data_IF_060617563517
#
_entry.id   IF_060617563517
#
_cell.length_a   1.000
_cell.length_b   1.000
_cell.length_c   1.000
_cell.angle_alpha   90.00
_cell.angle_beta   90.00
_cell.angle_gamma   90.00
#
_symmetry.space_group_name_H-M   'P 1'
#
loop_
_entity.id
_entity.type
_entity.pdbx_description
1 polymer ?
#
# COMPACT_ATOMS: atom_id res chain seq x y z
N UNK A 1 -5.36 20.86 2.02
CA UNK A 1 -3.94 19.88 2.27
C UNK A 1 -4.89 18.42 2.15
N UNK A 2 -4.38 17.79 1.23
CA UNK A 2 -4.13 16.04 1.01
C UNK A 2 -4.59 15.45 1.87
N UNK A 3 -5.42 15.23 2.20
CA UNK A 3 -5.58 14.20 3.27
C UNK A 3 -4.79 12.86 2.67
N UNK A 4 -4.08 12.03 3.98
CA UNK A 4 -3.40 11.24 3.40
C UNK A 4 -3.74 9.45 2.92
N UNK A 5 -5.17 9.57 3.09
CA UNK A 5 -5.69 8.59 2.38
C UNK A 5 -5.61 8.86 1.21
N UNK A 6 -6.13 10.33 0.74
CA UNK A 6 -6.02 10.09 -0.68
C UNK A 6 -4.87 10.48 -1.96
N UNK A 7 -3.88 10.33 -1.08
CA UNK A 7 -2.13 9.77 -1.68
C UNK A 7 -2.28 8.66 -1.92
N UNK A 8 -3.19 7.74 -0.47
CA UNK A 8 -2.81 6.06 -0.90
C UNK A 8 -3.71 5.44 -2.26
N UNK A 9 -4.77 6.60 -2.13
CA UNK A 9 -5.62 5.85 -2.98
C UNK A 9 -5.21 6.16 -4.42
N UNK A 10 -4.34 7.41 -4.41
CA UNK A 10 -3.73 7.59 -5.38
C UNK A 10 -2.05 6.98 -5.77
N UNK A 11 -1.85 6.83 -4.98
CA UNK A 11 -0.30 5.38 -5.39
C UNK A 11 -0.88 4.35 -5.55
N UNK A 12 -2.15 3.90 -5.07
CA UNK A 12 -2.87 2.42 -5.34
C UNK A 12 -3.43 2.31 -6.86
N UNK A 13 -4.37 3.39 -7.51
CA UNK A 13 -4.90 3.42 -8.73
C UNK A 13 -3.74 3.78 -9.89
N UNK A 14 -2.43 4.86 -9.63
CA UNK A 14 -1.45 4.64 -10.63
C UNK A 14 -0.63 3.61 -10.84
N UNK A 15 -0.58 2.55 -9.61
CA UNK A 15 -0.16 1.71 -9.48
C UNK A 15 1.19 1.71 -8.73
N UNK A 16 1.62 2.89 -8.07
CA UNK A 16 2.73 2.89 -7.41
C UNK A 16 3.06 2.36 -6.22
N UNK A 17 1.99 2.26 -5.82
CA UNK A 17 2.10 1.12 -4.46
C UNK A 17 2.42 0.19 -4.56
N UNK A 18 2.08 -0.42 -5.53
CA UNK A 18 2.85 -2.26 -6.27
C UNK A 18 3.74 -1.80 -6.40
N UNK A 19 4.94 -0.45 -7.16
CA UNK A 19 5.92 -0.76 -7.39
C UNK A 19 6.67 -0.36 -5.98
N UNK A 20 6.09 0.10 -5.09
CA UNK A 20 6.94 0.64 -3.66
C UNK A 20 6.98 -1.06 -2.95
N UNK A 21 6.00 -1.64 -2.93
CA UNK A 21 6.15 -3.21 -2.53
C UNK A 21 6.98 -3.74 -2.75
N UNK A 22 7.42 -3.67 -4.37
CA UNK A 22 8.61 -4.70 -5.08
C UNK A 22 9.58 -4.23 -4.89
N UNK A 23 9.96 -2.95 -4.86
CA UNK A 23 11.33 -2.41 -4.48
C UNK A 23 11.50 -2.70 -3.37
N UNK A 24 10.65 -2.58 -2.42
CA UNK A 24 11.09 -2.76 -0.83
C UNK A 24 11.47 -4.33 -0.72
N UNK A 25 10.38 -5.55 -1.12
CA UNK A 25 11.00 -6.58 -0.83
C UNK A 25 12.33 -7.08 -2.41
N UNK A 26 12.86 -6.28 -2.59
CA UNK A 26 14.63 -6.27 -3.79
C UNK A 26 15.05 -5.73 -2.57
N UNK A 27 15.07 -4.45 -2.07
CA UNK A 27 16.11 -3.49 -1.42
C UNK A 27 15.69 -4.85 0.07
N UNK A 28 15.26 -5.93 0.09
CA UNK A 28 15.64 -6.49 1.76
C UNK A 28 16.23 -8.06 0.91
N UNK A 29 16.06 -8.19 -0.28
CA UNK A 29 16.50 -9.30 -0.91
C UNK A 29 18.06 -9.17 -1.28
N UNK A 30 18.65 -7.79 -1.71
CA UNK A 30 19.91 -7.43 -1.86
C UNK A 30 20.87 -6.99 -0.59
N UNK A 31 19.85 -6.13 0.33
CA UNK A 31 20.58 -5.16 1.80
C UNK A 31 20.64 -6.74 2.89
N UNK A 32 20.55 -7.58 2.69
CA UNK A 32 20.26 -8.95 3.23
C UNK A 32 21.82 -9.03 4.06
N UNK A 33 22.68 -8.71 2.94
CA UNK A 33 24.55 -9.08 3.57
C UNK A 33 25.43 -7.95 3.41
N UNK A 34 24.43 -6.77 3.71
CA UNK A 34 25.07 -5.67 4.56
C UNK A 34 25.53 -5.53 5.90
N UNK A 35 25.22 -5.89 7.23
CA UNK A 35 24.90 -6.42 7.86
C UNK A 35 26.55 -7.24 7.99
N UNK A 36 27.15 -7.17 8.61
CA UNK A 36 28.31 -7.98 9.25
C UNK A 36 28.11 -8.79 10.04
N UNK A 37 27.68 -9.66 9.84
CA UNK A 37 27.89 -11.14 11.20
C UNK A 37 28.36 -10.79 12.22
N UNK A 38 28.12 -10.07 13.20
CA UNK A 38 29.08 -10.16 14.56
C UNK A 38 29.36 -10.57 15.69
N UNK A 39 28.81 -12.28 14.95
CA UNK A 39 28.86 -13.38 15.37
C UNK A 39 30.06 -14.27 14.97
N UNK A 40 31.14 -13.19 14.64
CA UNK A 40 32.32 -14.37 14.20
C UNK A 40 33.12 -14.73 15.53
N UNK A 41 32.70 -15.63 16.51
CA UNK A 41 33.29 -15.93 17.15
C UNK A 41 32.95 -17.25 18.00
N UNK A 42 33.98 -17.89 17.65
CA UNK A 42 34.46 -19.23 17.76
C UNK A 42 33.32 -20.40 18.68
N UNK A 43 32.54 -20.56 18.10
CA UNK A 43 31.82 -22.32 18.22
C UNK A 43 31.05 -22.64 18.05
N UNK A 44 32.14 -23.57 16.84
CA UNK A 44 31.69 -25.17 16.16
C UNK A 44 30.08 -25.01 15.62
N UNK A 45 29.57 -23.57 14.39
CA UNK A 45 28.16 -23.84 13.72
C UNK A 45 28.47 -25.05 12.58
N UNK A 46 28.22 -26.34 13.52
CA UNK A 46 27.48 -27.18 12.14
C UNK A 46 26.33 -27.71 12.60
N UNK A 47 24.91 -26.49 12.47
CA UNK A 47 23.63 -26.46 11.70
C UNK A 47 23.34 -25.53 11.42
N UNK A 48 23.98 -24.77 10.11
CA UNK A 48 24.11 -23.66 9.08
C UNK A 48 22.77 -24.46 8.32
N UNK A 49 22.18 -24.95 8.06
CA UNK A 49 21.39 -25.07 7.03
C UNK A 49 21.00 -24.06 6.78
N UNK A 50 21.28 -23.49 5.51
CA UNK A 50 21.37 -22.53 4.88
C UNK A 50 19.92 -22.19 4.25
N UNK A 51 18.52 -22.09 4.73
CA UNK A 51 17.01 -21.64 4.02
C UNK A 51 16.85 -20.99 3.46
N UNK A 52 17.79 -20.48 2.03
CA UNK A 52 17.69 -18.59 1.64
C UNK A 52 16.49 -18.50 1.88
N UNK A 53 15.18 -19.25 1.51
CA UNK A 53 13.45 -18.95 1.05
C UNK A 53 13.00 -18.98 2.65
N UNK A 54 13.13 -19.51 3.38
CA UNK A 54 12.93 -19.11 4.87
C UNK A 54 13.55 -17.99 5.39
N UNK A 55 14.71 -17.75 5.08
CA UNK A 55 15.12 -16.56 6.00
C UNK A 55 14.87 -15.16 5.30
N UNK A 56 14.62 -15.52 3.82
CA UNK A 56 13.77 -14.48 2.96
C UNK A 56 12.46 -13.99 3.44
N UNK A 57 11.89 -14.76 3.64
CA UNK A 57 10.68 -15.09 4.20
C UNK A 57 10.21 -14.37 5.53
N UNK A 58 11.27 -14.38 6.45
CA UNK A 58 11.22 -13.82 7.99
C UNK A 58 11.87 -12.75 7.71
N UNK A 59 12.17 -12.27 6.84
CA UNK A 59 12.60 -10.84 6.76
C UNK A 59 11.78 -10.14 6.00
N UNK A 60 11.14 -10.17 4.86
CA UNK A 60 10.08 -10.16 4.68
C UNK A 60 8.32 -9.82 5.72
N UNK A 61 8.31 -10.99 6.40
CA UNK A 61 7.54 -10.51 7.58
C UNK A 61 7.75 -9.60 8.66
N UNK A 62 9.06 -9.45 9.13
CA UNK A 62 9.85 -8.75 10.08
C UNK A 62 9.47 -7.32 9.82
N UNK A 63 9.92 -6.70 8.50
CA UNK A 63 9.27 -5.09 7.60
C UNK A 63 8.49 -4.98 7.85
N UNK A 64 8.00 -4.03 9.02
CA UNK A 64 6.66 -2.98 9.91
C UNK A 64 6.34 -2.13 8.33
N UNK A 65 7.12 -1.88 7.49
CA UNK A 65 6.78 -0.99 6.38
C UNK A 65 6.18 -1.59 5.16
N UNK A 66 6.55 -2.36 4.86
CA UNK A 66 6.38 -3.84 3.82
C UNK A 66 5.15 -4.48 4.31
N UNK A 67 4.80 -4.90 5.54
CA UNK A 67 3.35 -5.21 5.99
C UNK A 67 2.59 -4.81 5.62
N UNK A 68 2.62 -3.09 6.51
CA UNK A 68 1.78 -1.88 6.22
C UNK A 68 1.51 -1.40 4.47
N UNK A 69 2.03 -1.72 3.68
CA UNK A 69 2.08 -1.42 2.34
C UNK A 69 1.19 -2.40 1.84
N UNK A 70 1.59 -4.14 1.81
CA UNK A 70 0.88 -4.68 1.77
C UNK A 70 -0.71 -5.07 2.65
N UNK A 71 -0.72 -4.58 3.63
CA UNK A 71 -2.41 -4.33 4.15
C UNK A 71 -3.05 -3.28 3.60
N UNK A 72 -2.31 -2.43 3.32
CA UNK A 72 -3.43 -1.07 2.91
C UNK A 72 -3.43 -1.38 1.63
N UNK A 73 -2.76 -2.40 0.70
CA UNK A 73 -3.32 -2.81 -0.99
C UNK A 73 -4.66 -3.94 -0.56
N UNK A 74 -4.42 -4.78 0.68
CA UNK A 74 -5.60 -5.75 0.67
C UNK A 74 -6.63 -5.30 1.04
N UNK A 75 -6.64 -4.35 1.71
CA UNK A 75 -7.65 -3.39 2.12
C UNK A 75 -8.95 -3.12 1.01
N UNK A 76 -7.69 -2.21 0.50
CA UNK A 76 -8.15 -0.89 -0.66
C UNK A 76 -8.89 -2.56 -2.17
N UNK A 77 -8.26 -3.70 -1.87
CA UNK A 77 -8.96 -4.88 -2.91
C UNK A 77 -9.76 -5.13 -2.29
N UNK A 78 -10.01 -5.66 -1.27
CA UNK A 78 -11.27 -5.71 -0.91
C UNK A 78 -12.66 -4.75 -0.57
N UNK A 79 -12.06 -3.74 -0.15
CA UNK A 79 -13.20 -3.19 -0.04
C UNK A 79 -13.47 -2.45 -1.93
N UNK A 80 -13.01 -2.27 -2.50
CA UNK A 80 -13.14 -2.29 -4.12
C UNK A 80 -14.07 -3.36 -4.56
N UNK A 81 -13.62 -4.84 -3.76
CA UNK A 81 -14.39 -5.84 -3.94
C UNK A 81 -15.88 -5.86 -4.21
N UNK A 82 -16.26 -5.60 -3.19
CA UNK A 82 -17.90 -5.07 -2.98
C UNK A 82 -18.39 -4.03 -2.94
N UNK A 83 -17.62 -2.75 -3.90
CA UNK A 83 -18.14 -1.41 -4.39
C UNK A 83 -18.76 -1.75 -6.05
N UNK A 84 -19.68 -0.90 -6.37
CA UNK A 84 -20.31 -0.74 -7.31
C UNK A 84 -19.81 -0.63 -8.22
N UNK A 85 -19.66 -0.88 -9.46
CA UNK A 85 -18.85 -0.98 -10.62
C UNK A 85 -18.44 1.04 -11.57
N UNK A 86 -19.64 1.56 -10.88
CA UNK A 86 -20.17 3.34 -11.04
C UNK A 86 -18.95 3.75 -9.92
N UNK A 87 -19.39 3.59 -8.83
CA UNK A 87 -18.38 4.12 -8.21
C UNK A 87 -16.64 4.24 -8.20
N UNK A 88 -16.56 2.46 -8.50
CA UNK A 88 -14.94 2.24 -9.07
C UNK A 88 -14.63 3.08 -10.15
N UNK A 89 -15.63 3.03 -10.74
CA UNK A 89 -14.93 3.91 -12.15
C UNK A 89 -14.47 5.74 -11.58
N UNK A 90 -15.64 5.89 -10.67
CA UNK A 90 -15.32 7.18 -10.08
C UNK A 90 -14.35 7.47 -9.26
N UNK A 91 -13.96 6.84 -8.65
CA UNK A 91 -12.66 6.53 -7.61
C UNK A 91 -11.25 6.31 -9.34
N UNK A 92 -11.48 5.45 -9.78
CA UNK A 92 -9.98 5.41 -10.72
C UNK A 92 -10.15 6.34 -11.92
N UNK A 93 -11.13 7.38 -12.21
CA UNK A 93 -11.01 8.77 -12.79
C UNK A 93 -10.44 9.74 -11.69
N UNK A 94 -10.88 9.71 -10.68
CA UNK A 94 -10.56 10.57 -9.91
C UNK A 94 -9.20 10.40 -9.07
N UNK A 95 -8.28 9.01 -9.04
CA UNK A 95 -7.14 9.35 -8.48
C UNK A 95 -6.12 8.87 -9.30
N UNK A 96 -6.83 7.80 -10.24
CA UNK A 96 -5.84 7.50 -11.33
C UNK A 96 -5.66 8.14 -12.47
N UNK A 97 -6.76 8.95 -12.76
CA UNK A 97 -6.58 9.93 -14.16
C UNK A 97 -6.59 11.07 -13.50
N UNK A 98 -6.66 11.57 -12.47
CA UNK A 98 -6.62 13.12 -11.70
C UNK A 98 -8.00 14.17 -12.63
N UNK A 99 -9.12 13.59 -13.06
CA UNK A 99 -9.93 13.94 -13.23
C UNK A 99 -10.75 15.00 -12.62
N UNK A 100 -11.15 15.76 -13.20
CA UNK A 100 -11.80 17.06 -12.12
C UNK A 100 -13.48 16.15 -11.85
N UNK A 101 -14.19 16.94 -10.56
CA UNK A 101 -15.12 16.33 -10.25
C UNK A 101 -16.28 16.57 -11.07
N UNK A 102 -16.29 17.55 -11.54
CA UNK A 102 -17.27 18.07 -12.79
C UNK A 102 -17.18 16.86 -14.25
N UNK A 103 -15.97 16.67 -14.98
CA UNK A 103 -15.85 15.77 -15.58
C UNK A 103 -16.22 14.58 -15.56
N UNK A 104 -16.06 13.83 -14.15
CA UNK A 104 -16.42 13.00 -13.34
C UNK A 104 -17.96 12.70 -13.64
N UNK A 105 -18.85 13.42 -13.14
CA UNK A 105 -20.09 13.50 -13.06
C UNK A 105 -20.91 13.83 -14.50
N UNK A 106 -20.48 14.14 -15.31
CA UNK A 106 -20.87 14.50 -16.88
C UNK A 106 -20.07 12.73 -17.26
N UNK A 107 -19.35 12.15 -17.20
CA UNK A 107 -18.85 10.66 -17.70
C UNK A 107 -19.98 10.00 -17.03
N UNK A 108 -20.36 10.00 -16.14
CA UNK A 108 -21.02 9.41 -15.18
C UNK A 108 -22.47 9.57 -14.89
N UNK A 109 -22.52 10.45 -16.01
CA UNK A 109 -24.21 10.82 -16.14
C UNK A 109 -24.81 11.37 -14.77
N UNK A 110 -24.05 11.98 -13.26
CA UNK A 110 -24.95 12.11 -12.14
C UNK A 110 -24.40 13.71 -11.39
N UNK A 111 -24.59 14.37 -10.70
CA UNK A 111 -24.51 15.80 -9.76
C UNK A 111 -23.20 15.30 -9.09
N UNK A 112 -22.12 16.36 -9.15
CA UNK A 112 -20.54 16.69 -8.84
C UNK A 112 -21.05 16.16 -7.23
N UNK A 113 -22.06 16.53 -6.95
CA UNK A 113 -22.20 16.04 -5.28
C UNK A 113 -22.07 14.67 -5.12
N UNK A 114 -22.97 14.19 -6.25
CA UNK A 114 -22.93 12.48 -5.89
C UNK A 114 -21.59 11.85 -5.90
N UNK A 115 -20.98 12.15 -6.89
CA UNK A 115 -19.40 11.63 -6.94
C UNK A 115 -18.44 11.66 -6.07
N UNK A 116 -18.95 12.90 -5.16
CA UNK A 116 -17.82 13.41 -3.87
C UNK A 116 -18.16 12.25 -2.98
N UNK A 117 -19.93 12.44 -2.63
CA UNK A 117 -20.28 11.44 -1.72
C UNK A 117 -19.86 9.95 -2.04
N UNK A 118 -19.81 9.55 -3.09
CA UNK A 118 -19.77 8.19 -3.39
C UNK A 118 -18.14 8.08 -2.74
N UNK A 119 -17.11 9.36 -3.19
CA UNK A 119 -15.44 9.12 -2.43
C UNK A 119 -15.30 9.00 -1.11
N UNK A 120 -16.52 9.88 -0.33
CA UNK A 120 -16.49 10.47 0.92
C UNK A 120 -17.11 9.22 1.91
N UNK A 121 -17.32 8.32 0.88
CA UNK A 121 -18.44 6.99 2.00
C UNK A 121 -17.06 6.33 1.96
N UNK A 122 -16.73 5.73 0.55
CA UNK A 122 -15.90 5.15 0.23
C UNK A 122 -14.68 5.43 1.19
N UNK A 123 -14.07 6.62 0.83
CA UNK A 123 -12.64 6.84 2.34
C UNK A 123 -13.08 6.49 3.64
N UNK A 124 -14.25 7.15 4.12
CA UNK A 124 -15.12 6.65 5.36
C UNK A 124 -14.12 5.13 6.03
N UNK A 125 -15.39 4.47 4.69
CA UNK A 125 -15.08 3.01 5.26
C UNK A 125 -13.72 2.35 5.19
N UNK A 126 -12.62 2.99 4.56
CA UNK A 126 -11.39 2.58 4.59
C UNK A 126 -10.73 3.47 5.84
N UNK A 127 -10.89 4.37 6.46
CA UNK A 127 -10.42 5.17 7.33
C UNK A 127 -9.93 4.63 8.52
N UNK A 128 -11.81 3.57 8.62
CA UNK A 128 -12.17 2.61 9.83
C UNK A 128 -10.65 1.88 9.90
N UNK A 129 -10.16 1.11 8.70
CA UNK A 129 -9.37 -0.10 8.85
C UNK A 129 -7.41 0.48 8.33
N UNK A 130 -7.34 1.22 7.83
CA UNK A 130 -6.28 2.23 7.59
C UNK A 130 -5.62 3.09 8.73
N UNK A 131 -6.15 3.50 9.71
CA UNK A 131 -5.46 4.27 10.20
C UNK A 131 -4.22 4.59 10.74
N UNK A 132 -4.09 3.08 11.59
CA UNK A 132 -2.82 3.03 11.86
C UNK A 132 -1.96 2.44 10.82
N UNK A 133 -2.06 2.20 10.01
CA UNK A 133 -1.21 1.61 8.94
C UNK A 133 -1.08 2.90 7.79
N UNK A 134 -1.47 3.68 7.68
CA UNK A 134 -1.61 5.32 7.10
C UNK A 134 -0.13 6.11 7.69
N UNK A 135 -0.21 6.08 9.38
CA UNK A 135 0.93 6.72 9.70
C UNK A 135 2.05 5.82 9.39
N UNK A 136 2.30 4.74 9.96
CA UNK A 136 3.32 4.01 9.90
C UNK A 136 4.38 4.10 8.25
N UNK A 137 3.22 4.42 6.85
CA UNK A 137 4.24 4.43 6.16
C UNK A 137 4.16 5.44 5.73
N UNK A 138 3.72 6.75 6.37
CA UNK A 138 4.23 8.54 6.42
C UNK A 138 4.92 8.74 7.07
N UNK A 139 5.79 8.00 8.53
CA UNK A 139 6.76 8.40 8.93
C UNK A 139 8.37 8.69 8.79
N UNK A 140 8.22 8.13 7.37
CA UNK A 140 9.65 7.68 6.34
C UNK A 140 9.81 8.86 5.36
N UNK A 141 8.68 9.61 4.68
CA UNK A 141 8.48 10.76 3.77
C UNK A 141 8.72 11.72 4.10
N UNK A 142 9.27 12.34 5.82
CA UNK A 142 9.37 13.52 6.34
C UNK A 142 10.75 13.96 5.96
#
# INVERSE_FOLDING_TARGET
MADRLDDLLHDYFTGKLNVDINIRKLELQFNSNRTPDENVGGGRKQNDFNYPVENRMIREQNDEYLQAMLYQKTVIEMMLGVTIESRKRVLNARYGQGKSWIEIGLDEHVDERTVREWRDDFKSGLGHWLASSVETTTRFCS
#
